data_IF_497117598314
#
_entry.id   IF_497117598314
#
_cell.length_a   1.000
_cell.length_b   1.000
_cell.length_c   1.000
_cell.angle_alpha   90.00
_cell.angle_beta   90.00
_cell.angle_gamma   90.00
#
_symmetry.space_group_name_H-M   'P 1'
#
loop_
_entity.id
_entity.type
_entity.pdbx_description
1 polymer ?
#
# COMPACT_ATOMS: atom_id res chain seq x y z
N UNK A 1 62.52 -19.92 68.00
CA UNK A 1 62.74 -21.42 68.32
C UNK A 1 62.64 -22.11 67.14
N UNK A 2 63.08 -22.23 65.91
CA UNK A 2 63.93 -23.59 65.14
C UNK A 2 62.84 -24.44 64.49
N UNK A 3 62.73 -25.02 63.38
CA UNK A 3 63.65 -24.86 62.61
C UNK A 3 63.79 -24.85 61.04
N UNK A 4 64.94 -25.15 60.14
CA UNK A 4 65.09 -25.43 59.19
C UNK A 4 64.94 -26.70 58.85
N UNK A 5 64.03 -26.87 57.62
CA UNK A 5 64.80 -28.16 57.27
C UNK A 5 64.31 -28.35 55.40
N UNK A 6 65.66 -28.31 55.09
CA UNK A 6 66.54 -28.52 54.01
C UNK A 6 66.39 -30.03 53.00
N UNK A 7 65.59 -30.08 52.05
CA UNK A 7 65.53 -31.23 51.31
C UNK A 7 66.04 -31.22 49.62
N UNK A 8 66.63 -31.72 49.19
CA UNK A 8 67.48 -32.25 48.12
C UNK A 8 66.72 -32.32 46.82
N UNK A 9 67.12 -32.00 46.05
CA UNK A 9 66.78 -32.16 44.07
C UNK A 9 67.47 -33.57 43.86
N UNK A 10 66.66 -33.68 43.38
CA UNK A 10 66.98 -34.75 42.20
C UNK A 10 66.53 -34.62 40.91
N UNK A 11 67.10 -34.21 40.00
CA UNK A 11 66.80 -34.13 38.76
C UNK A 11 66.56 -35.33 37.92
N UNK A 12 64.93 -35.40 37.41
CA UNK A 12 65.51 -36.50 36.20
C UNK A 12 64.77 -35.52 35.03
N UNK A 13 65.85 -35.77 33.55
CA UNK A 13 66.05 -35.10 32.28
C UNK A 13 65.49 -36.61 31.68
N UNK A 14 63.92 -35.82 31.38
CA UNK A 14 63.25 -37.15 30.14
C UNK A 14 63.30 -36.65 28.97
N UNK A 15 63.98 -37.00 28.00
CA UNK A 15 64.15 -36.81 26.12
C UNK A 15 62.64 -37.26 25.83
N UNK A 16 61.99 -36.19 25.73
CA UNK A 16 60.82 -36.61 25.32
C UNK A 16 60.60 -36.62 23.26
N UNK A 17 60.98 -37.54 22.38
CA UNK A 17 60.71 -37.32 21.10
C UNK A 17 59.57 -36.32 20.61
N UNK A 18 59.53 -35.07 20.09
CA UNK A 18 58.52 -34.76 19.60
C UNK A 18 58.22 -34.83 18.12
N UNK A 19 57.34 -35.61 17.43
CA UNK A 19 56.67 -36.03 16.16
C UNK A 19 55.32 -34.69 16.24
N UNK A 20 56.03 -33.82 15.02
CA UNK A 20 55.67 -32.86 14.72
C UNK A 20 54.13 -33.41 13.57
N UNK A 21 52.62 -33.40 14.36
CA UNK A 21 51.75 -33.69 13.11
C UNK A 21 51.26 -32.50 12.71
N UNK A 22 51.17 -32.38 11.48
CA UNK A 22 50.73 -31.53 10.32
C UNK A 22 49.37 -31.20 10.54
N UNK A 23 48.85 -29.62 10.96
CA UNK A 23 47.66 -29.19 11.51
C UNK A 23 46.91 -29.53 10.14
N UNK A 24 45.98 -30.43 10.11
CA UNK A 24 44.48 -30.40 9.26
C UNK A 24 44.22 -28.95 8.66
N UNK A 25 43.71 -29.27 7.29
CA UNK A 25 43.10 -27.97 6.97
C UNK A 25 42.23 -27.51 7.36
N UNK A 26 41.88 -26.49 8.61
CA UNK A 26 40.37 -26.10 8.73
C UNK A 26 39.51 -26.18 7.69
N UNK A 27 38.37 -26.73 7.45
CA UNK A 27 37.45 -26.21 6.95
C UNK A 27 37.07 -24.72 6.90
N UNK A 28 36.70 -23.85 5.94
CA UNK A 28 35.58 -22.90 6.08
C UNK A 28 34.59 -23.51 6.16
N UNK A 29 34.86 -22.71 7.16
CA UNK A 29 32.91 -22.40 7.92
C UNK A 29 32.51 -21.07 6.36
N UNK A 30 31.59 -21.90 5.37
CA UNK A 30 30.66 -20.68 5.00
C UNK A 30 29.99 -19.78 5.55
N UNK A 31 30.59 -18.60 5.67
CA UNK A 31 29.55 -17.87 5.80
C UNK A 31 28.79 -17.51 5.71
N UNK A 32 27.56 -17.96 5.89
CA UNK A 32 26.19 -17.85 5.57
C UNK A 32 26.26 -16.76 5.33
N UNK A 33 25.80 -15.75 4.37
CA UNK A 33 25.19 -14.72 3.95
C UNK A 33 24.09 -14.57 4.53
N UNK A 34 24.01 -13.73 5.70
CA UNK A 34 22.89 -13.33 6.40
C UNK A 34 22.22 -11.95 5.46
N UNK A 35 21.24 -12.92 5.08
CA UNK A 35 20.60 -11.87 3.92
C UNK A 35 19.75 -11.23 4.99
N UNK A 36 20.04 -9.72 5.15
CA UNK A 36 19.62 -8.36 5.55
C UNK A 36 18.02 -8.12 5.53
N UNK A 37 17.33 -8.49 6.21
CA UNK A 37 15.91 -8.41 5.60
C UNK A 37 15.39 -6.80 5.53
N UNK A 38 15.22 -6.31 4.62
CA UNK A 38 14.63 -5.15 4.17
C UNK A 38 13.64 -4.44 5.00
N UNK A 39 13.47 -3.50 5.92
CA UNK A 39 12.36 -3.29 6.97
C UNK A 39 11.09 -3.05 6.12
N UNK A 40 9.99 -3.66 6.22
CA UNK A 40 9.20 -3.28 5.25
C UNK A 40 8.50 -1.92 5.21
N UNK A 41 8.96 -0.58 5.71
CA UNK A 41 9.04 0.68 5.68
C UNK A 41 10.14 1.47 5.87
N UNK A 42 10.57 1.70 4.45
CA UNK A 42 11.20 2.83 4.24
C UNK A 42 11.59 4.19 4.14
N UNK A 43 11.43 4.72 5.34
CA UNK A 43 11.21 6.34 5.52
C UNK A 43 11.61 7.59 4.47
N UNK A 44 13.21 7.05 3.80
CA UNK A 44 12.95 8.18 2.30
C UNK A 44 12.57 7.70 1.15
N UNK A 45 11.24 6.78 1.55
CA UNK A 45 10.66 6.70 -0.11
C UNK A 45 9.75 7.58 -0.24
N UNK A 46 9.55 7.96 -1.97
CA UNK A 46 9.03 9.04 -1.95
C UNK A 46 7.86 8.87 -2.77
N UNK A 47 7.32 7.44 -3.30
CA UNK A 47 6.23 6.76 -3.78
C UNK A 47 6.19 5.41 -3.55
N UNK A 48 4.58 5.40 -3.26
CA UNK A 48 3.98 3.96 -2.59
C UNK A 48 5.15 2.64 -2.58
N UNK A 49 5.75 2.72 -4.27
CA UNK A 49 6.21 1.73 -4.40
C UNK A 49 8.04 1.49 -3.65
N UNK A 50 8.98 2.80 -2.85
CA UNK A 50 10.01 2.83 -2.86
C UNK A 50 9.52 3.21 -0.96
N UNK A 51 8.39 3.74 -0.79
CA UNK A 51 7.97 3.92 0.49
C UNK A 51 7.91 2.17 1.23
N UNK A 52 7.16 1.18 0.99
CA UNK A 52 7.17 -0.13 1.07
C UNK A 52 7.68 -1.19 0.63
N UNK A 53 8.58 -1.59 1.37
CA UNK A 53 9.32 -2.65 0.37
C UNK A 53 8.16 -3.60 0.44
N UNK A 54 8.52 -5.13 -0.31
CA UNK A 54 7.93 -6.16 -0.35
C UNK A 54 8.47 -7.11 0.61
N UNK A 55 7.41 -8.38 1.53
CA UNK A 55 7.67 -8.66 2.65
C UNK A 55 8.78 -9.95 2.02
N UNK A 56 9.19 -10.21 2.97
CA UNK A 56 10.34 -11.45 2.23
C UNK A 56 9.68 -12.45 1.89
N UNK A 57 10.74 -13.36 0.54
CA UNK A 57 10.40 -14.20 0.11
C UNK A 57 9.44 -13.32 -1.17
N UNK A 58 8.72 -12.29 -1.45
CA UNK A 58 7.57 -12.46 -2.15
C UNK A 58 8.36 -10.84 -3.37
N UNK A 59 8.01 -10.90 -4.47
CA UNK A 59 8.37 -9.96 -5.64
C UNK A 59 6.84 -9.22 -6.04
N UNK A 60 7.17 -7.84 -6.48
CA UNK A 60 5.89 -7.20 -6.93
C UNK A 60 5.86 -7.85 -8.44
N UNK A 61 4.46 -7.94 -8.78
CA UNK A 61 3.51 -8.02 -10.20
C UNK A 61 4.16 -7.58 -10.86
N UNK A 62 4.77 -7.96 -12.12
CA UNK A 62 5.32 -7.05 -13.27
C UNK A 62 4.10 -6.51 -13.87
N UNK A 63 4.15 -4.99 -13.99
CA UNK A 63 3.21 -4.05 -14.66
C UNK A 63 3.36 -3.12 -15.82
N UNK A 64 3.10 -3.60 -17.19
CA UNK A 64 2.91 -2.97 -17.76
C UNK A 64 3.84 -1.18 -18.30
N UNK A 65 4.54 -0.31 -18.68
CA UNK A 65 4.97 0.70 -18.80
C UNK A 65 3.55 1.76 -18.67
N UNK A 66 3.24 2.78 -18.13
CA UNK A 66 2.05 3.86 -18.46
C UNK A 66 0.74 3.25 -18.11
N UNK A 67 1.57 2.34 -17.22
CA UNK A 67 -0.20 0.94 -17.11
C UNK A 67 -0.93 1.82 -15.49
N UNK A 68 -2.39 1.49 -15.51
CA UNK A 68 -3.11 1.74 -14.56
C UNK A 68 -2.29 1.83 -12.78
N UNK A 69 -2.10 0.27 -13.12
CA UNK A 69 -1.20 -0.60 -12.35
C UNK A 69 0.20 0.62 -11.72
N UNK A 70 0.88 0.95 -12.69
CA UNK A 70 1.96 1.50 -12.83
C UNK A 70 1.89 2.55 -11.77
N UNK A 71 1.22 3.02 -12.21
CA UNK A 71 0.08 4.80 -11.83
C UNK A 71 -0.02 5.09 -10.71
N UNK A 72 -0.52 3.58 -9.94
CA UNK A 72 -1.03 3.67 -8.32
C UNK A 72 0.51 3.63 -8.04
N UNK A 73 0.91 2.88 -7.94
CA UNK A 73 2.40 2.32 -7.84
C UNK A 73 3.27 3.47 -7.38
N UNK A 74 2.95 4.52 -8.35
CA UNK A 74 4.08 5.81 -8.05
C UNK A 74 3.10 6.87 -7.66
N UNK A 75 2.21 7.02 -6.91
CA UNK A 75 1.48 7.58 -6.16
C UNK A 75 2.22 8.57 -5.33
N UNK A 76 3.04 9.91 -5.21
CA UNK A 76 3.48 10.54 -4.29
C UNK A 76 2.87 10.55 -3.04
N UNK A 77 4.34 10.69 -2.12
CA UNK A 77 3.74 10.05 -0.59
C UNK A 77 4.31 11.28 0.57
N UNK A 78 3.82 11.85 0.95
CA UNK A 78 4.16 13.07 2.20
C UNK A 78 5.55 12.40 2.65
N UNK A 79 6.23 13.25 3.48
CA UNK A 79 7.22 12.62 4.02
C UNK A 79 6.76 11.37 5.12
N UNK A 80 7.63 10.58 5.88
CA UNK A 80 7.27 9.55 6.64
C UNK A 80 6.74 10.36 8.20
N UNK A 81 5.80 9.75 9.11
CA UNK A 81 4.98 10.16 9.53
C UNK A 81 3.80 11.49 9.38
N UNK A 82 3.47 11.77 8.22
CA UNK A 82 2.97 12.89 7.64
C UNK A 82 1.76 12.62 8.78
N UNK A 83 0.93 13.14 8.85
CA UNK A 83 -0.97 13.30 9.48
C UNK A 83 -1.94 13.82 8.39
N UNK A 84 -2.43 12.71 8.39
CA UNK A 84 -3.84 13.14 7.64
C UNK A 84 -4.53 14.25 7.22
N UNK A 85 -4.85 15.08 6.81
CA UNK A 85 -5.51 16.42 6.83
C UNK A 85 -6.67 16.25 6.18
N UNK A 86 -7.62 16.92 6.64
CA UNK A 86 -9.01 17.24 6.32
C UNK A 86 -8.99 18.34 5.17
N UNK A 87 -10.33 18.04 4.37
CA UNK A 87 -10.45 19.50 4.00
C UNK A 87 -10.93 20.94 4.56
N UNK A 88 -10.82 20.85 5.90
CA UNK A 88 -10.99 21.58 6.58
C UNK A 88 -9.43 22.60 7.29
N UNK A 89 -8.38 21.55 6.72
CA UNK A 89 -7.33 21.77 7.73
C UNK A 89 -7.14 20.97 9.00
N UNK A 90 -8.14 20.46 9.14
CA UNK A 90 -7.61 19.91 10.66
C UNK A 90 -7.04 18.53 10.60
N UNK A 91 -6.25 17.73 11.24
CA UNK A 91 -6.24 16.60 11.81
C UNK A 91 -6.80 15.47 11.63
N UNK A 92 -6.88 14.08 11.24
CA UNK A 92 -7.52 12.86 10.93
C UNK A 92 -7.36 12.53 12.45
N UNK A 93 -8.89 12.20 13.61
CA UNK A 93 -8.19 12.28 15.00
C UNK A 93 -7.62 10.66 15.05
N UNK A 94 -7.90 9.79 14.35
CA UNK A 94 -7.72 8.07 13.79
C UNK A 94 -6.13 8.23 13.39
N UNK A 95 -5.13 8.69 14.03
CA UNK A 95 -4.22 8.16 12.97
C UNK A 95 -3.30 7.03 12.88
N UNK A 96 -3.68 5.81 13.84
CA UNK A 96 -3.81 4.52 13.77
C UNK A 96 -3.94 3.40 12.76
N UNK A 97 -4.83 4.42 11.26
CA UNK A 97 -5.59 3.78 10.29
C UNK A 97 -4.71 3.43 9.40
N UNK A 98 -3.42 4.26 9.19
CA UNK A 98 -2.64 4.50 8.26
C UNK A 98 -1.30 4.14 8.22
N UNK A 99 -0.05 4.27 7.11
CA UNK A 99 0.98 4.01 7.19
C UNK A 99 1.60 5.28 6.68
N UNK A 100 1.31 5.71 5.10
CA UNK A 100 1.54 6.96 4.68
C UNK A 100 0.65 7.86 4.56
N UNK A 101 0.28 8.77 3.84
CA UNK A 101 -0.41 9.86 3.38
C UNK A 101 -0.39 10.03 1.34
N UNK A 102 -0.69 10.03 0.79
CA UNK A 102 -0.36 10.26 -0.24
C UNK A 102 -0.48 11.79 -0.74
N UNK A 103 0.32 12.50 -1.21
CA UNK A 103 0.71 13.59 -1.69
C UNK A 103 -0.20 14.36 -2.74
N UNK A 104 -1.40 14.41 -2.32
CA UNK A 104 -2.40 15.26 -3.43
C UNK A 104 -3.36 16.23 -3.50
N UNK A 105 -3.23 17.40 -3.35
CA UNK A 105 -4.61 18.21 -2.95
C UNK A 105 -6.08 17.44 -3.20
N UNK A 106 -6.45 17.80 -2.20
CA UNK A 106 -7.97 17.49 -2.08
C UNK A 106 -9.10 18.56 -1.99
N UNK A 107 -8.17 20.16 -2.15
CA UNK A 107 -9.47 21.04 -1.82
C UNK A 107 -9.60 21.37 -0.81
N UNK A 108 -10.67 22.08 -0.36
CA UNK A 108 -10.88 22.63 0.95
C UNK A 108 -12.68 22.82 0.85
N UNK A 109 -13.59 21.88 0.44
CA UNK A 109 -14.60 21.32 0.26
C UNK A 109 -15.00 20.13 1.01
N UNK A 110 -15.96 19.89 1.79
CA UNK A 110 -16.08 18.58 2.15
C UNK A 110 -16.67 17.41 0.74
N UNK A 111 -15.59 17.26 -0.44
CA UNK A 111 -16.44 17.08 -1.59
C UNK A 111 -15.15 15.61 -1.65
N UNK A 112 -14.53 15.28 -1.43
CA UNK A 112 -13.15 14.18 -1.72
C UNK A 112 -13.23 13.57 -0.66
N UNK A 113 -14.46 12.83 -0.68
CA UNK A 113 -14.84 11.33 -0.02
C UNK A 113 -14.21 10.30 -0.52
N UNK A 114 -14.24 8.60 0.20
CA UNK A 114 -13.78 7.44 -0.26
C UNK A 114 -14.36 7.06 -1.73
N UNK A 115 -15.12 7.43 -1.97
CA UNK A 115 -15.57 6.88 -3.50
C UNK A 115 -14.66 8.39 -4.59
N UNK A 116 -15.12 9.51 -4.03
CA UNK A 116 -14.42 10.52 -4.89
C UNK A 116 -12.83 10.19 -5.03
N UNK A 117 -12.18 9.55 -4.17
CA UNK A 117 -10.49 9.12 -3.99
C UNK A 117 -10.43 8.60 -5.37
N UNK A 118 -11.55 7.33 -5.19
CA UNK A 118 -10.97 6.31 -6.34
C UNK A 118 -11.49 6.91 -7.55
N UNK A 119 -12.24 7.82 -7.69
CA UNK A 119 -13.08 8.59 -9.10
C UNK A 119 -11.99 9.25 -9.60
N UNK A 120 -11.23 9.90 -8.85
CA UNK A 120 -10.17 11.19 -8.75
C UNK A 120 -9.09 10.22 -9.57
N UNK A 121 -8.27 9.42 -8.67
CA UNK A 121 -6.82 8.70 -9.25
C UNK A 121 -7.75 7.85 -10.59
N UNK A 122 -8.38 7.53 -10.74
CA UNK A 122 -8.86 6.66 -12.48
C UNK A 122 -9.03 8.17 -13.00
N UNK A 123 -9.49 9.04 -12.86
CA UNK A 123 -9.56 10.25 -14.03
C UNK A 123 -8.28 10.86 -14.24
N UNK A 124 -7.48 11.04 -12.95
CA UNK A 124 -6.10 11.86 -13.41
C UNK A 124 -5.01 10.54 -13.88
N UNK A 125 -5.34 9.72 -13.83
CA UNK A 125 -4.77 8.44 -14.87
C UNK A 125 -4.87 8.64 -16.15
N UNK A 126 -6.35 8.62 -16.46
CA UNK A 126 -6.97 8.89 -17.60
C UNK A 126 -6.71 10.24 -18.65
N UNK A 127 -6.31 10.89 -17.65
CA UNK A 127 -5.96 12.06 -17.83
C UNK A 127 -4.26 12.83 -18.39
N UNK A 128 -3.36 12.00 -17.77
CA UNK A 128 -2.18 11.76 -17.81
C UNK A 128 -2.01 11.30 -19.12
N UNK A 129 -2.87 10.02 -19.65
CA UNK A 129 -2.17 9.47 -20.85
C UNK A 129 -3.35 10.01 -22.01
N UNK A 130 -3.44 11.26 -22.06
CA UNK A 130 -4.66 12.09 -22.47
C UNK A 130 -5.92 11.43 -23.24
N UNK A 131 -6.36 10.25 -22.81
CA UNK A 131 -7.56 9.23 -22.99
C UNK A 131 -9.00 10.46 -22.15
N UNK A 132 -8.90 11.51 -22.54
CA UNK A 132 -9.97 12.18 -21.89
C UNK A 132 -11.55 11.66 -22.15
N UNK A 133 -12.02 11.49 -23.31
CA UNK A 133 -12.95 10.28 -23.46
C UNK A 133 -13.63 9.39 -22.93
N UNK A 134 -12.40 8.94 -21.90
CA UNK A 134 -12.77 7.58 -21.40
C UNK A 134 -12.92 8.13 -19.84
N UNK A 135 -12.48 9.88 -19.76
CA UNK A 135 -13.14 10.27 -18.20
C UNK A 135 -14.32 10.05 -17.92
N UNK A 136 -15.50 9.50 -17.41
CA UNK A 136 -16.69 9.40 -17.14
C UNK A 136 -17.20 8.91 -16.19
N UNK A 137 -18.10 9.66 -14.83
CA UNK A 137 -18.87 8.90 -14.25
C UNK A 137 -20.24 9.10 -14.25
N UNK A 138 -20.52 7.68 -13.17
CA UNK A 138 -22.43 7.54 -13.00
C UNK A 138 -22.47 8.65 -12.12
N UNK A 139 -23.57 9.38 -11.91
CA UNK A 139 -23.92 10.22 -10.68
C UNK A 139 -25.29 9.57 -10.18
N UNK A 140 -25.73 9.88 -9.14
CA UNK A 140 -26.37 9.28 -8.46
C UNK A 140 -27.90 9.47 -8.79
N UNK A 141 -28.08 9.94 -10.29
CA UNK A 141 -29.47 10.65 -10.67
C UNK A 141 -29.43 9.60 -11.86
N UNK A 142 -28.17 8.28 -12.00
CA UNK A 142 -28.47 7.19 -13.29
C UNK A 142 -27.74 8.02 -14.18
N UNK A 143 -27.65 9.30 -14.42
CA UNK A 143 -26.72 9.70 -15.75
C UNK A 143 -25.48 9.97 -15.94
N UNK A 144 -24.60 9.29 -16.73
CA UNK A 144 -23.56 9.53 -16.34
C UNK A 144 -22.70 10.92 -16.99
N UNK A 145 -21.97 11.89 -16.19
CA UNK A 145 -21.04 12.90 -16.73
C UNK A 145 -19.81 12.43 -17.50
N UNK A 146 -19.97 12.81 -18.60
CA UNK A 146 -18.33 12.92 -19.38
C UNK A 146 -17.70 13.71 -19.21
N UNK A 147 -16.22 13.68 -19.16
CA UNK A 147 -15.07 14.89 -19.04
C UNK A 147 -15.48 15.50 -20.59
N UNK A 148 -15.13 15.37 -21.19
CA UNK A 148 -14.97 16.10 -22.62
C UNK A 148 -16.59 16.93 -22.96
N UNK A 149 -17.77 16.28 -23.12
CA UNK A 149 -18.85 16.85 -22.99
C UNK A 149 -18.94 18.09 -22.16
N UNK A 150 -18.51 17.58 -20.58
CA UNK A 150 -18.24 18.62 -19.68
C UNK A 150 -17.66 20.12 -19.79
N UNK A 151 -16.54 19.73 -20.70
CA UNK A 151 -15.35 20.54 -21.07
C UNK A 151 -16.33 21.62 -22.38
N UNK A 152 -17.24 21.21 -23.06
CA UNK A 152 -17.95 22.19 -23.93
C UNK A 152 -17.00 23.07 -24.83
N UNK A 153 -15.58 22.48 -25.32
CA UNK A 153 -14.84 23.13 -26.07
C UNK A 153 -13.87 23.54 -25.32
N UNK A 154 -13.96 24.04 -23.96
CA UNK A 154 -12.70 24.41 -23.07
C UNK A 154 -11.68 23.54 -23.23
N UNK A 155 -10.27 23.82 -23.01
CA UNK A 155 -8.81 23.54 -23.12
C UNK A 155 -8.75 22.07 -22.23
N UNK A 156 -8.54 20.78 -22.37
CA UNK A 156 -8.08 19.95 -21.03
C UNK A 156 -6.97 20.39 -20.72
N UNK A 157 -7.17 20.61 -19.35
CA UNK A 157 -6.11 21.15 -18.53
C UNK A 157 -6.53 20.50 -16.72
N UNK A 158 -5.18 20.70 -15.82
CA UNK A 158 -5.59 20.31 -14.42
C UNK A 158 -6.70 21.11 -14.06
N UNK A 159 -6.69 22.71 -14.29
CA UNK A 159 -7.83 23.36 -13.75
C UNK A 159 -9.03 22.60 -14.17
N UNK A 160 -9.64 22.78 -15.02
CA UNK A 160 -10.85 22.21 -15.80
C UNK A 160 -11.46 21.09 -15.31
N UNK A 161 -9.88 19.86 -15.26
CA UNK A 161 -10.26 18.24 -14.71
C UNK A 161 -10.78 19.07 -13.47
N UNK A 162 -9.91 19.29 -12.75
CA UNK A 162 -10.59 19.57 -11.10
C UNK A 162 -11.93 20.04 -11.00
N UNK A 163 -12.07 21.09 -11.56
CA UNK A 163 -13.90 21.69 -11.77
C UNK A 163 -14.50 20.56 -11.96
N UNK A 164 -14.45 19.66 -13.38
CA UNK A 164 -15.06 18.71 -13.30
C UNK A 164 -15.35 17.50 -12.41
N UNK A 165 -13.80 17.46 -11.78
CA UNK A 165 -14.23 16.42 -10.17
C UNK A 165 -15.00 17.03 -9.29
N UNK A 166 -14.75 18.42 -8.91
CA UNK A 166 -15.85 18.82 -7.95
C UNK A 166 -17.00 18.48 -8.22
N UNK A 167 -17.50 19.05 -9.37
CA UNK A 167 -18.81 18.59 -10.41
C UNK A 167 -19.29 16.87 -10.24
N UNK A 168 -18.38 16.11 -10.41
CA UNK A 168 -18.53 14.98 -10.35
C UNK A 168 -18.77 14.21 -8.48
N UNK A 169 -18.27 14.57 -8.18
CA UNK A 169 -18.07 14.58 -6.14
C UNK A 169 -19.72 15.08 -5.82
N UNK A 170 -19.98 16.22 -6.24
CA UNK A 170 -21.49 16.70 -5.63
C UNK A 170 -22.40 15.65 -6.39
N UNK A 171 -22.17 15.00 -7.36
CA UNK A 171 -23.78 14.73 -8.11
C UNK A 171 -23.61 12.84 -7.94
N UNK A 172 -22.42 11.96 -8.09
CA UNK A 172 -22.19 10.96 -7.92
C UNK A 172 -21.87 10.35 -6.36
N UNK A 173 -21.97 9.19 -6.07
CA UNK A 173 -21.70 8.71 -4.51
C UNK A 173 -21.27 7.25 -4.39
N UNK A 174 -20.97 6.46 -3.25
CA UNK A 174 -20.55 5.02 -3.29
C UNK A 174 -21.55 4.30 -4.57
N UNK A 175 -23.03 4.26 -4.40
CA UNK A 175 -24.15 3.23 -5.06
C UNK A 175 -23.58 3.68 -6.50
N UNK A 176 -23.57 4.95 -6.86
CA UNK A 176 -23.27 4.99 -8.27
C UNK A 176 -22.20 4.53 -8.83
N UNK A 177 -21.17 4.87 -8.18
CA UNK A 177 -20.28 4.03 -8.38
C UNK A 177 -19.84 2.84 -8.44
N UNK A 178 -20.55 1.99 -7.62
CA UNK A 178 -20.79 0.59 -7.55
C UNK A 178 -21.48 -0.05 -8.60
N UNK A 179 -22.74 1.34 -9.28
CA UNK A 179 -23.26 0.91 -10.41
C UNK A 179 -22.34 0.86 -11.56
N UNK A 180 -21.17 1.45 -11.99
CA UNK A 180 -20.16 2.04 -12.60
C UNK A 180 -19.36 0.74 -12.89
N UNK A 181 -19.14 0.40 -11.31
CA UNK A 181 -18.15 -1.00 -11.47
C UNK A 181 -18.76 -2.11 -11.79
N UNK A 182 -17.27 -3.17 -12.92
CA UNK A 182 -18.12 -4.54 -12.71
C UNK A 182 -17.39 -5.36 -11.72
N UNK A 183 -18.41 -6.15 -11.00
CA UNK A 183 -17.98 -7.43 -10.40
C UNK A 183 -16.82 -8.17 -10.87
N UNK A 184 -16.02 -8.38 -9.71
CA UNK A 184 -14.64 -9.66 -10.19
C UNK A 184 -14.32 -10.64 -9.16
N UNK A 185 -13.89 -11.68 -9.59
CA UNK A 185 -13.52 -12.41 -8.50
C UNK A 185 -12.41 -12.39 -8.16
N UNK A 186 -12.29 -12.63 -6.29
CA UNK A 186 -11.44 -12.41 -5.69
C UNK A 186 -9.94 -12.93 -6.30
N UNK A 187 -9.94 -13.85 -6.67
CA UNK A 187 -8.56 -14.47 -7.33
C UNK A 187 -7.97 -13.60 -8.86
N UNK A 188 -8.54 -12.97 -9.22
CA UNK A 188 -7.88 -11.92 -10.33
C UNK A 188 -7.98 -10.55 -9.67
N UNK A 189 -7.89 -10.66 -8.10
CA UNK A 189 -7.48 -9.15 -7.66
C UNK A 189 -6.37 -8.64 -9.06
N UNK A 190 -6.17 -7.52 -8.92
CA UNK A 190 -5.34 -6.74 -9.72
C UNK A 190 -5.29 -5.01 -8.96
N UNK A 191 -4.16 -4.51 -9.63
CA UNK A 191 -3.72 -3.16 -8.81
C UNK A 191 -4.83 -2.04 -9.65
N UNK A 192 -5.50 -1.27 -8.78
CA UNK A 192 -6.52 -0.60 -9.34
C UNK A 192 -7.85 -0.97 -9.23
N UNK A 193 -8.69 -2.27 -8.93
CA UNK A 193 -9.34 -2.86 -8.53
C UNK A 193 -9.69 -2.29 -7.16
N UNK A 194 -11.52 -2.33 -6.52
CA UNK A 194 -12.03 -1.43 -5.64
C UNK A 194 -12.47 -2.23 -5.35
N UNK A 195 -12.64 -2.15 -3.31
CA UNK A 195 -13.50 -3.15 -2.40
C UNK A 195 -14.52 -1.88 -2.46
N UNK A 196 -15.35 -1.96 -2.62
CA UNK A 196 -16.65 -1.26 -2.77
C UNK A 196 -18.01 -1.37 -1.99
N UNK A 197 -18.38 -0.97 -0.84
CA UNK A 197 -20.10 -1.59 -0.08
C UNK A 197 -20.96 -0.27 -0.73
N UNK A 198 -21.75 -0.33 -1.20
CA UNK A 198 -23.10 0.79 -1.13
C UNK A 198 -23.86 0.79 0.59
N UNK A 199 -24.23 2.02 0.70
CA UNK A 199 -25.19 1.87 2.17
C UNK A 199 -25.53 1.22 2.61
N UNK A 200 -25.86 0.42 3.77
CA UNK A 200 -26.89 -1.15 3.86
C UNK A 200 -28.09 -0.36 4.31
N UNK A 201 -29.15 -1.45 4.16
CA UNK A 201 -30.40 -1.02 3.91
C UNK A 201 -30.82 -0.33 5.42
N UNK A 202 -31.16 0.64 4.94
CA UNK A 202 -31.39 1.93 6.73
C UNK A 202 -29.77 2.80 6.91
N UNK A 203 -28.86 2.56 6.01
CA UNK A 203 -27.69 3.77 6.42
C UNK A 203 -27.89 4.50 5.01
N UNK A 204 -26.83 5.71 5.07
CA UNK A 204 -26.39 6.39 4.23
C UNK A 204 -25.70 6.70 3.47
N UNK A 205 -24.45 5.83 4.42
CA UNK A 205 -22.55 5.97 4.27
C UNK A 205 -22.16 4.27 3.65
N UNK A 206 -21.78 4.28 2.67
CA UNK A 206 -20.89 3.26 2.11
C UNK A 206 -19.57 3.92 2.33
N UNK A 207 -18.41 3.05 1.35
CA UNK A 207 -17.37 2.72 2.11
C UNK A 207 -16.49 2.17 0.46
N UNK A 208 -15.29 2.66 -0.46
CA UNK A 208 -14.93 2.87 -1.18
C UNK A 208 -13.19 2.70 -0.92
N UNK A 209 -12.27 1.29 -0.83
CA UNK A 209 -11.53 1.79 -1.01
C UNK A 209 -10.63 0.87 -1.97
N UNK A 210 -9.45 1.18 -2.64
CA UNK A 210 -8.94 0.89 -4.06
C UNK A 210 -7.35 0.19 -4.00
N UNK A 211 -7.46 -0.78 -4.37
CA UNK A 211 -5.90 -1.34 -4.55
C UNK A 211 -4.85 -1.11 -5.42
N UNK A 212 -3.55 -0.31 -4.44
CA UNK A 212 -2.87 0.45 -5.12
C UNK A 212 -1.23 -0.38 -5.22
N UNK A 213 -1.13 -1.43 -4.65
CA UNK A 213 0.12 -1.87 -5.14
C UNK A 213 -0.26 -3.95 -5.05
N UNK A 214 0.77 -4.92 -5.07
CA UNK A 214 0.49 -6.55 -5.23
C UNK A 214 2.11 -7.53 -5.68
N UNK A 215 1.64 -8.03 -4.77
CA UNK A 215 3.28 -8.94 -4.70
C UNK A 215 2.71 -10.32 -4.63
N UNK A 216 4.50 -11.35 -5.30
CA UNK A 216 3.49 -12.59 -4.82
C UNK A 216 4.65 -13.66 -5.03
N UNK A 217 4.81 -14.63 -4.16
CA UNK A 217 5.48 -15.58 -3.55
C UNK A 217 5.65 -16.12 -4.81
N UNK A 218 6.81 -17.20 -4.61
CA UNK A 218 7.09 -18.36 -5.21
C UNK A 218 6.17 -19.75 -5.43
N UNK A 219 5.41 -19.71 -4.24
CA UNK A 219 4.36 -20.42 -3.95
C UNK A 219 2.65 -20.18 -4.38
N UNK A 220 2.87 -18.94 -5.26
CA UNK A 220 1.62 -18.44 -5.49
C UNK A 220 0.49 -17.44 -4.31
N UNK A 221 1.63 -17.25 -3.08
CA UNK A 221 0.36 -16.54 -2.42
C UNK A 221 0.44 -15.38 -2.54
N UNK A 222 -0.05 -14.42 -2.75
CA UNK A 222 -0.65 -12.90 -3.20
C UNK A 222 -0.83 -12.12 -1.50
N UNK A 223 0.01 -10.95 -1.43
CA UNK A 223 -0.37 -9.42 -0.81
C UNK A 223 -1.05 -8.39 -1.44
N UNK A 224 -1.40 -7.69 -1.30
CA UNK A 224 -1.89 -6.58 -1.76
C UNK A 224 -2.00 -5.23 -1.03
N UNK A 225 -2.13 -4.20 -1.07
CA UNK A 225 -1.57 -2.58 -0.65
C UNK A 225 -3.43 -1.71 -0.63
N UNK A 226 -3.84 -1.60 0.20
CA UNK A 226 -4.76 -0.23 0.16
C UNK A 226 -4.73 0.80 0.40
N UNK A 227 -5.61 1.51 -0.46
CA UNK A 227 -5.70 3.09 -0.15
C UNK A 227 -7.10 3.39 -0.34
N UNK A 228 -6.97 4.63 0.77
CA UNK A 228 -8.16 5.24 0.97
C UNK A 228 -8.28 6.76 1.13
N UNK A 229 -9.67 7.37 0.56
CA UNK A 229 -10.16 8.66 1.64
C UNK A 229 -11.07 8.32 2.69
N UNK A 230 -11.68 9.35 3.12
CA UNK A 230 -12.81 9.04 4.27
C UNK A 230 -13.96 10.29 4.28
N UNK A 231 -14.87 9.95 5.43
CA UNK A 231 -15.52 11.10 5.76
C UNK A 231 -15.15 11.92 6.91
N UNK A 232 -14.97 12.97 7.43
CA UNK A 232 -15.17 14.32 5.87
C UNK A 232 -14.00 13.91 5.09
N UNK A 233 -14.68 14.83 4.30
CA UNK A 233 -13.50 14.61 3.22
C UNK A 233 -11.56 14.77 3.70
N UNK A 234 -10.99 13.95 3.18
CA UNK A 234 -9.56 13.74 3.48
C UNK A 234 -8.44 13.44 2.56
N UNK A 235 -7.30 13.82 2.98
CA UNK A 235 -6.42 13.12 2.22
C UNK A 235 -6.29 11.46 2.00
N UNK A 236 -5.80 11.15 1.29
CA UNK A 236 -5.97 9.88 0.48
C UNK A 236 -4.50 9.07 1.41
N UNK A 237 -4.62 8.12 1.91
CA UNK A 237 -3.91 7.07 3.05
C UNK A 237 -3.43 5.96 2.11
N UNK A 238 -2.43 5.20 2.72
CA UNK A 238 -2.61 3.99 2.52
C UNK A 238 -2.51 2.99 4.25
N UNK A 239 -3.64 2.32 4.20
CA UNK A 239 -3.93 1.61 4.88
C UNK A 239 -2.49 0.76 5.61
N UNK A 240 -3.10 1.07 6.97
CA UNK A 240 -2.41 -0.39 8.10
C UNK A 240 -3.22 -1.35 7.66
N UNK A 241 -2.31 -2.53 7.74
CA UNK A 241 -3.14 -4.02 8.05
C UNK A 241 -3.44 -3.87 9.80
N UNK A 242 -4.71 -4.12 10.44
CA UNK A 242 -4.97 -4.59 11.82
C UNK A 242 -4.43 -5.99 11.66
N UNK A 243 -4.48 -6.97 11.04
CA UNK A 243 -4.10 -7.98 11.72
C UNK A 243 -2.45 -8.37 11.74
N UNK A 244 -1.69 -6.99 10.94
CA UNK A 244 -0.47 -7.42 11.12
C UNK A 244 0.09 -5.69 11.13
N UNK A 245 -0.28 -4.78 12.56
CA UNK A 245 0.44 -3.59 12.84
C UNK A 245 1.73 -3.12 12.10
N UNK A 246 1.76 -1.86 11.54
CA UNK A 246 2.75 -1.01 11.02
C UNK A 246 3.56 -2.40 9.18
N UNK A 247 2.71 -2.52 9.10
CA UNK A 247 2.39 -3.61 7.76
C UNK A 247 0.97 -3.24 6.77
N UNK A 248 1.84 -2.54 5.35
CA UNK A 248 0.32 -2.24 4.83
C UNK A 248 0.25 -3.69 3.74
N UNK A 249 0.58 -5.31 3.68
CA UNK A 249 0.27 -5.85 2.98
C UNK A 249 -0.86 -6.81 3.62
N UNK A 250 -1.84 -7.01 3.01
CA UNK A 250 -2.83 -7.68 3.32
C UNK A 250 -2.93 -8.79 2.25
N UNK A 251 -2.86 -9.89 2.92
CA UNK A 251 -3.09 -11.51 2.44
C UNK A 251 -4.34 -11.48 1.90
N UNK A 252 -4.01 -11.89 -0.04
CA UNK A 252 -5.31 -12.26 -0.38
C UNK A 252 -6.15 -13.04 0.08
N UNK A 253 -5.72 -14.40 0.72
CA UNK A 253 -6.43 -15.11 1.50
C UNK A 253 -7.13 -14.51 2.74
N UNK A 254 -7.98 -13.44 3.24
CA UNK A 254 -8.23 -13.04 4.30
C UNK A 254 -9.37 -13.71 4.66
N UNK A 255 -9.93 -15.31 4.11
CA UNK A 255 -11.10 -15.63 4.58
C UNK A 255 -12.52 -14.93 4.42
N UNK A 256 -13.68 -14.72 5.09
CA UNK A 256 -14.80 -14.51 4.63
C UNK A 256 -15.16 -12.79 4.81
N UNK A 257 -13.76 -12.61 5.77
CA UNK A 257 -14.03 -10.85 6.08
C UNK A 257 -12.51 -10.16 5.89
N UNK A 258 -12.61 -9.24 4.78
CA UNK A 258 -10.95 -8.37 4.48
C UNK A 258 -11.27 -7.01 5.98
N UNK A 259 -10.81 -7.36 6.98
CA UNK A 259 -10.57 -6.52 8.33
C UNK A 259 -10.10 -5.43 7.54
N UNK A 260 -10.02 -4.23 7.42
CA UNK A 260 -9.68 -2.84 7.51
C UNK A 260 -9.45 -1.98 8.13
N UNK A 261 -9.17 -1.05 9.16
CA UNK A 261 -9.16 -0.07 9.92
C UNK A 261 -10.84 0.38 10.37
N UNK A 262 -10.92 0.95 9.59
CA UNK A 262 -12.23 1.39 9.21
C UNK A 262 -13.58 0.79 8.84
N UNK A 263 -13.12 -0.06 8.30
CA UNK A 263 -14.51 -0.80 7.36
C UNK A 263 -14.22 -2.24 6.65
N UNK A 264 -15.14 -3.37 7.17
CA UNK A 264 -14.71 -3.97 6.55
C UNK A 264 -15.33 -4.64 5.89
N UNK A 265 -14.77 -5.57 4.87
CA UNK A 265 -15.19 -6.12 3.50
C UNK A 265 -15.31 -7.47 2.83
N UNK A 266 -16.17 -8.01 1.98
CA UNK A 266 -16.30 -9.41 1.32
C UNK A 266 -15.31 -9.52 0.32
N UNK A 267 -15.08 -10.77 -0.21
CA UNK A 267 -14.53 -11.00 -1.59
C UNK A 267 -15.48 -10.95 -2.65
N UNK A 268 -16.91 -10.38 -2.25
CA UNK A 268 -18.38 -10.33 -3.09
C UNK A 268 -18.31 -8.81 -3.54
N UNK A 269 -16.92 -7.90 -2.74
CA UNK A 269 -17.02 -6.56 -2.74
C UNK A 269 -15.74 -5.82 -3.79
N UNK A 270 -15.40 -7.09 -4.41
CA UNK A 270 -14.68 -6.43 -5.62
C UNK A 270 -14.79 -6.35 -6.81
N UNK A 271 -14.45 -4.98 -7.23
CA UNK A 271 -14.88 -4.33 -8.36
C UNK A 271 -13.48 -4.09 -9.25
N UNK A 272 -13.96 -3.98 -10.27
CA UNK A 272 -12.88 -3.22 -11.43
C UNK A 272 -13.69 -2.01 -12.16
N UNK A 273 -13.24 -1.01 -12.92
CA UNK A 273 -13.10 -0.28 -14.39
C UNK A 273 -12.79 -1.05 -15.51
N UNK A 274 -14.10 -0.45 -16.60
CA UNK A 274 -13.30 -1.13 -17.33
C UNK A 274 -12.40 -0.58 -18.79
#
# INVERSE_FOLDING_TARGET
MKALFLNLFIAFTFFACQSQSKPAPKANESEGSKTETKPIINPEGKVVSTRFNVPEGFSRTEEPANSWALSLRSLPLKEDGAEVKEFSGATKPNYQTYLAVVDLPIGNKDLHQCADAVMRLRADYLFSQSRFDEISFRQASGKTISYTKWLAGRTPDKTNLWTYLENVFNTANTTSLNQQLKAKSIKDLAIGDVFITPPPAGMTVGHAIIVVDKCIDKAGKVKFMLAQSYMPAQEIQILDNPQDPGNPWYDLDFGQTLNTPEWPFTSSQLKTFE
#
